data_IF_743401501316
#
_entry.id   IF_743401501316
#
_cell.length_a   1.000
_cell.length_b   1.000
_cell.length_c   1.000
_cell.angle_alpha   90.00
_cell.angle_beta   90.00
_cell.angle_gamma   90.00
#
_symmetry.space_group_name_H-M   'P 1'
#
loop_
_entity.id
_entity.type
_entity.pdbx_description
1 polymer ?
#
# COMPACT_ATOMS: atom_id res chain seq x y z
N UNK A 1 8.89 -10.96 8.88
CA UNK A 1 7.34 -10.26 8.90
C UNK A 1 6.89 -9.88 10.30
N UNK A 2 5.74 -9.33 10.66
CA UNK A 2 5.45 -9.56 11.91
C UNK A 2 4.40 -10.28 12.46
N UNK A 3 4.28 -10.59 13.63
CA UNK A 3 4.02 -12.04 14.46
C UNK A 3 2.72 -11.87 14.36
N UNK A 4 1.84 -10.74 14.06
CA UNK A 4 0.43 -10.48 14.11
C UNK A 4 0.06 -10.23 12.67
N UNK A 5 0.69 -9.99 11.76
CA UNK A 5 0.29 -10.51 10.39
C UNK A 5 0.66 -11.66 9.88
N UNK A 6 1.14 -12.42 10.73
CA UNK A 6 1.61 -13.96 9.74
C UNK A 6 0.47 -15.03 9.76
N UNK A 7 -1.15 -14.66 9.98
CA UNK A 7 -1.84 -15.83 9.50
C UNK A 7 -2.27 -15.61 8.13
N UNK A 8 -2.88 -16.37 7.61
CA UNK A 8 -3.53 -16.03 6.19
C UNK A 8 -4.44 -15.03 6.12
N UNK A 9 -5.09 -15.19 6.93
CA UNK A 9 -6.40 -14.16 7.46
C UNK A 9 -5.83 -12.70 7.16
N UNK A 10 -4.67 -12.48 7.20
CA UNK A 10 -3.70 -10.71 6.96
C UNK A 10 -3.83 -10.97 5.79
N UNK A 11 -3.14 -11.68 4.66
CA UNK A 11 -2.87 -11.38 3.30
C UNK A 11 -3.96 -11.24 2.78
N UNK A 12 -5.73 -10.87 3.03
CA UNK A 12 -6.41 -10.61 2.43
C UNK A 12 -6.63 -8.98 1.96
N UNK A 13 -6.09 -8.37 2.74
CA UNK A 13 -5.60 -7.00 2.51
C UNK A 13 -4.59 -6.97 0.73
N UNK A 14 -4.07 -7.67 1.40
CA UNK A 14 -2.94 -7.91 -0.11
C UNK A 14 -3.71 -8.19 -1.75
N UNK A 15 -4.55 -9.58 -1.10
CA UNK A 15 -5.43 -9.78 -2.26
C UNK A 15 -6.66 -8.68 -2.76
N UNK A 16 -7.18 -7.74 -1.87
CA UNK A 16 -8.13 -6.69 -2.65
C UNK A 16 -7.63 -5.69 -3.04
N UNK A 17 -6.18 -5.74 -2.19
CA UNK A 17 -5.12 -4.62 -2.99
C UNK A 17 -5.20 -4.85 -4.05
N UNK A 18 -4.43 -6.31 -4.72
CA UNK A 18 -3.71 -6.52 -5.93
C UNK A 18 -5.14 -6.46 -6.89
N UNK A 19 -6.65 -6.99 -6.62
CA UNK A 19 -7.84 -7.02 -7.39
C UNK A 19 -7.79 -5.80 -7.84
N UNK A 20 -7.81 -4.67 -7.00
CA UNK A 20 -8.22 -3.28 -7.31
C UNK A 20 -7.11 -2.63 -8.03
N UNK A 21 -5.76 -3.01 -8.94
CA UNK A 21 -5.21 -3.03 -8.88
C UNK A 21 -4.81 -3.16 -10.33
N UNK A 22 -6.08 -4.47 -10.80
CA UNK A 22 -5.72 -5.27 -11.76
C UNK A 22 -5.44 -4.97 -13.34
N UNK A 23 -5.73 -3.93 -13.96
CA UNK A 23 -5.18 -2.70 -14.31
C UNK A 23 -4.80 -1.77 -15.09
N UNK A 24 -3.55 -1.70 -13.85
CA UNK A 24 -2.87 -0.91 -13.77
C UNK A 24 -1.12 -1.39 -14.33
N UNK A 25 -0.50 -0.38 -15.37
CA UNK A 25 0.41 -1.12 -15.89
C UNK A 25 1.51 -0.35 -14.83
N UNK A 26 1.75 0.08 -13.95
CA UNK A 26 2.59 0.73 -13.47
C UNK A 26 2.34 1.03 -11.82
N UNK A 27 2.92 0.25 -10.78
CA UNK A 27 2.09 0.12 -9.08
C UNK A 27 3.22 0.69 -8.69
N UNK A 28 2.94 1.56 -7.73
CA UNK A 28 3.97 1.46 -6.09
C UNK A 28 3.11 1.29 -5.03
N UNK A 29 3.93 0.44 -4.31
CA UNK A 29 3.32 -0.61 -3.03
C UNK A 29 4.30 0.99 -2.01
N UNK A 30 3.69 1.11 -0.92
CA UNK A 30 4.10 1.56 0.05
C UNK A 30 3.61 0.72 1.29
N UNK A 31 4.54 -0.14 2.40
CA UNK A 31 4.07 -0.80 3.49
C UNK A 31 3.72 -2.25 3.18
N UNK A 32 2.54 -2.67 3.37
CA UNK A 32 2.51 -4.39 3.38
C UNK A 32 3.12 -5.25 4.32
N UNK A 33 4.09 -4.62 5.46
CA UNK A 33 4.57 -5.28 6.56
C UNK A 33 5.14 -6.86 6.30
N UNK A 34 5.80 -6.73 5.05
CA UNK A 34 6.70 -7.95 5.06
C UNK A 34 6.42 -9.29 3.85
N UNK A 35 4.97 -8.80 3.18
CA UNK A 35 4.06 -9.50 2.49
C UNK A 35 3.82 -8.42 1.17
N UNK A 36 4.62 -8.44 0.67
CA UNK A 36 4.41 -7.43 -0.86
C UNK A 36 2.89 -8.13 -1.24
N UNK A 37 2.42 -6.83 -2.51
CA UNK A 37 1.12 -7.74 -3.08
C UNK A 37 1.68 -8.21 -4.33
N UNK A 38 2.88 -8.27 -4.82
CA UNK A 38 3.67 -8.74 -6.18
C UNK A 38 3.22 -10.64 -6.43
N UNK A 39 3.55 -10.88 -5.25
CA UNK A 39 2.39 -12.35 -5.23
C UNK A 39 1.16 -12.87 -5.06
N UNK A 40 0.38 -11.79 -5.42
CA UNK A 40 -1.06 -11.50 -5.69
C UNK A 40 -1.73 -10.98 -6.85
N UNK A 41 -1.18 -10.67 -7.91
CA UNK A 41 -1.14 -9.64 -8.70
C UNK A 41 -1.34 -11.03 -9.83
N UNK A 42 -2.46 -10.82 -10.09
CA UNK A 42 -3.13 -11.88 -11.28
C UNK A 42 -2.49 -11.59 -12.97
N UNK A 43 -2.15 -10.08 -12.70
CA UNK A 43 -2.04 -9.75 -14.57
C UNK A 43 -0.71 -9.41 -14.64
N UNK A 44 -0.42 -8.94 -15.85
CA UNK A 44 1.43 -8.42 -16.18
C UNK A 44 1.29 -6.70 -16.25
N UNK A 45 1.51 -6.23 -15.19
CA UNK A 45 2.02 -4.89 -14.95
C UNK A 45 3.18 -4.69 -15.38
N UNK A 46 3.79 -3.92 -16.02
CA UNK A 46 4.90 -3.04 -16.92
C UNK A 46 6.26 -2.89 -15.55
N UNK A 47 5.60 -2.56 -14.61
CA UNK A 47 6.27 -1.61 -13.13
C UNK A 47 5.81 -2.32 -12.34
N UNK A 48 6.74 -2.90 -11.06
CA UNK A 48 5.94 -3.06 -9.60
C UNK A 48 6.94 -1.93 -8.93
N UNK A 49 7.01 -1.42 -7.98
CA UNK A 49 8.03 -0.98 -6.89
C UNK A 49 6.83 -0.96 -5.56
N UNK A 50 7.92 -1.81 -4.62
CA UNK A 50 7.81 -2.01 -3.13
C UNK A 50 8.73 -1.03 -2.68
N UNK A 51 8.16 -0.29 -1.51
CA UNK A 51 8.57 0.40 -0.53
C UNK A 51 8.40 -0.27 0.63
N UNK A 52 8.97 -0.98 1.89
CA UNK A 52 9.05 -0.76 2.89
C UNK A 52 10.42 -1.89 3.50
N UNK A 53 10.76 -0.78 4.82
CA UNK A 53 11.75 -0.89 5.35
C UNK A 53 12.13 -2.86 6.08
N UNK A 54 10.94 -3.11 5.81
CA UNK A 54 10.86 -4.93 6.81
C UNK A 54 10.91 -5.69 5.27
N UNK A 55 11.28 -5.66 4.12
CA UNK A 55 11.56 -6.23 3.17
C UNK A 55 12.63 -6.26 2.82
N UNK A 56 13.14 -7.76 2.21
CA UNK A 56 14.92 -7.91 1.76
C UNK A 56 14.43 -7.30 0.14
N UNK A 57 15.71 -6.27 0.49
CA UNK A 57 15.52 -6.03 -1.82
C UNK A 57 15.57 -6.59 -2.58
N UNK A 58 15.11 -6.69 -3.67
CA UNK A 58 14.77 -6.99 -4.48
C UNK A 58 14.54 -6.60 -5.90
N UNK A 59 14.99 -7.21 -6.72
CA UNK A 59 15.00 -7.01 -8.13
C UNK A 59 14.69 -7.59 -9.08
N UNK A 60 13.79 -8.08 -10.50
CA UNK A 60 13.47 -9.42 -11.39
C UNK A 60 12.93 -8.35 -12.74
N UNK A 61 12.69 -8.90 -13.50
CA UNK A 61 12.97 -8.37 -14.72
C UNK A 61 11.46 -9.14 -15.87
N UNK A 62 10.91 -10.06 -14.79
CA UNK A 62 9.81 -10.95 -14.84
C UNK A 62 8.76 -10.91 -13.96
N UNK A 63 7.64 -10.88 -14.29
CA UNK A 63 6.25 -11.53 -12.85
C UNK A 63 5.69 -12.70 -13.30
N UNK A 64 4.96 -13.20 -12.69
CA UNK A 64 4.42 -14.38 -13.24
C UNK A 64 4.18 -14.62 -14.62
N UNK A 65 5.64 -14.89 -14.97
CA UNK A 65 6.05 -15.54 -16.78
C UNK A 65 6.32 -14.45 -17.41
N UNK A 66 6.09 -13.24 -17.24
CA UNK A 66 5.69 -12.00 -18.02
C UNK A 66 6.84 -10.88 -17.88
N UNK A 67 7.43 -9.78 -19.22
CA UNK A 67 7.96 -9.29 -18.70
C UNK A 67 7.23 -8.19 -17.83
N UNK A 68 8.32 -7.66 -16.23
CA UNK A 68 8.03 -6.85 -15.66
C UNK A 68 9.52 -6.25 -14.71
N UNK A 69 9.30 -5.20 -14.82
CA UNK A 69 10.26 -4.03 -14.07
C UNK A 69 9.58 -4.57 -12.47
N UNK A 70 10.34 -5.46 -11.79
CA UNK A 70 10.06 -5.63 -10.16
C UNK A 70 10.97 -5.22 -9.48
N UNK A 71 11.14 -4.28 -8.32
CA UNK A 71 11.63 -3.44 -7.37
C UNK A 71 11.45 -3.53 -5.84
N UNK A 72 12.00 -4.37 -5.47
CA UNK A 72 11.92 -4.06 -3.24
C UNK A 72 13.17 -3.14 -2.79
N UNK A 73 12.54 -2.35 -2.27
CA UNK A 73 13.17 -1.58 -1.84
C UNK A 73 13.35 -1.49 -0.36
N UNK A 74 14.06 -1.74 0.55
CA UNK A 74 14.55 -2.12 2.24
C UNK A 74 14.66 -0.66 2.37
N UNK A 75 13.68 0.36 2.34
CA UNK A 75 13.99 1.45 2.71
C UNK A 75 12.52 2.31 3.40
N UNK A 76 12.90 3.56 4.34
CA UNK A 76 11.48 4.33 4.29
C UNK A 76 11.70 5.08 2.95
N UNK A 77 9.91 5.28 3.16
CA UNK A 77 9.49 6.24 2.06
C UNK A 77 10.21 7.94 1.46
N UNK A 78 10.84 8.37 2.76
CA UNK A 78 11.23 9.52 2.83
C UNK A 78 12.97 9.51 2.36
N UNK A 79 12.99 8.49 2.29
CA UNK A 79 14.62 8.13 1.31
C UNK A 79 14.88 7.82 0.04
N UNK A 80 13.61 7.50 -0.35
CA UNK A 80 13.47 7.22 -2.00
C UNK A 80 12.94 8.41 -2.80
N UNK A 81 13.12 8.39 -4.17
CA UNK A 81 12.58 8.97 -5.04
C UNK A 81 11.43 8.47 -5.64
N UNK A 82 10.19 8.67 -5.51
CA UNK A 82 9.46 8.21 -6.34
C UNK A 82 8.54 8.51 -7.49
N UNK A 83 8.85 8.70 -8.82
CA UNK A 83 8.35 9.23 -10.00
C UNK A 83 8.17 8.18 -11.07
N UNK A 84 7.09 7.54 -10.85
CA UNK A 84 6.65 6.22 -11.94
C UNK A 84 5.79 6.48 -12.91
N UNK A 85 6.15 5.91 -14.26
CA UNK A 85 5.29 6.68 -15.42
C UNK A 85 3.95 6.30 -14.86
N UNK A 86 3.75 7.58 -15.72
CA UNK A 86 1.72 7.49 -15.64
C UNK A 86 1.19 6.37 -16.96
N UNK A 87 0.07 6.26 -16.86
CA UNK A 87 -0.61 5.94 -15.25
C UNK A 87 -0.18 4.98 -15.15
N UNK A 88 -0.48 5.36 -13.37
CA UNK A 88 0.03 4.33 -11.87
C UNK A 88 -0.51 4.44 -10.75
N UNK A 89 -0.97 3.19 -9.78
CA UNK A 89 -1.64 2.95 -9.00
C UNK A 89 -0.56 3.06 -7.95
N UNK A 90 -1.21 3.75 -6.89
CA UNK A 90 -0.18 3.62 -5.45
C UNK A 90 -1.20 2.93 -4.49
N UNK A 91 -0.57 2.17 -3.77
CA UNK A 91 -0.59 1.52 -2.73
C UNK A 91 -0.39 1.64 -1.50
N UNK A 92 -1.16 1.75 -0.18
CA UNK A 92 -0.81 2.11 1.03
C UNK A 92 -1.34 1.01 1.88
N UNK A 93 -0.80 -0.20 2.07
CA UNK A 93 -0.82 -0.78 3.26
C UNK A 93 -0.42 -1.00 4.62
N UNK A 94 -1.31 -0.85 5.21
CA UNK A 94 -2.11 -0.61 6.82
C UNK A 94 -0.90 0.66 6.95
N UNK A 95 -1.36 1.62 6.43
CA UNK A 95 -1.01 3.01 6.84
C UNK A 95 -0.73 3.26 8.36
N UNK A 96 0.86 3.66 8.45
CA UNK A 96 1.63 3.80 9.60
C UNK A 96 2.56 4.50 9.62
N UNK A 97 2.82 5.58 8.77
CA UNK A 97 4.07 5.95 8.41
C UNK A 97 4.48 6.98 9.73
N UNK A 98 5.79 6.75 10.06
CA UNK A 98 6.67 7.63 11.06
C UNK A 98 7.25 8.97 9.95
N UNK A 99 7.59 10.13 11.02
CA UNK A 99 8.91 10.66 10.65
C UNK A 99 10.09 10.01 10.37
N UNK A 100 10.76 10.87 9.30
CA UNK A 100 11.83 10.40 9.33
C UNK A 100 12.61 11.83 9.08
N UNK A 101 13.48 11.61 10.01
CA UNK A 101 14.74 13.11 9.52
C UNK A 101 13.56 14.61 9.93
N UNK A 102 13.75 15.01 9.17
CA UNK A 102 12.89 16.64 8.78
C UNK A 102 11.79 16.24 8.55
N UNK A 103 11.44 14.96 7.40
CA UNK A 103 10.33 14.49 6.90
C UNK A 103 9.32 14.57 7.95
N UNK A 104 8.21 15.04 7.44
CA UNK A 104 6.81 14.54 8.12
C UNK A 104 6.59 12.80 7.75
N UNK A 105 5.60 12.61 8.44
CA UNK A 105 5.24 11.22 7.99
C UNK A 105 4.31 10.82 6.81
N UNK A 106 3.38 11.90 6.57
CA UNK A 106 2.85 11.89 4.67
C UNK A 106 3.65 14.08 4.34
N UNK A 107 4.54 13.35 3.84
CA UNK A 107 5.02 14.68 3.54
C UNK A 107 4.42 14.97 2.04
N UNK A 108 4.55 16.29 1.63
CA UNK A 108 3.98 16.63 0.10
C UNK A 108 3.93 15.76 -1.07
N UNK A 109 5.36 15.11 -1.55
CA UNK A 109 5.46 14.19 -2.07
C UNK A 109 4.63 13.12 -2.03
N UNK A 110 4.22 12.29 -1.05
CA UNK A 110 3.09 11.24 -0.87
C UNK A 110 1.98 11.53 -1.18
N UNK A 111 1.33 12.75 -0.72
CA UNK A 111 0.47 13.67 -0.98
C UNK A 111 0.00 13.98 -2.68
N UNK A 112 1.55 14.06 -3.20
CA UNK A 112 1.14 14.41 -4.92
C UNK A 112 0.88 13.07 -5.73
N UNK A 113 1.30 12.15 -4.87
CA UNK A 113 1.34 10.66 -5.49
C UNK A 113 -0.07 10.12 -5.37
N UNK A 114 0.02 10.41 -4.29
CA UNK A 114 -1.92 10.40 -3.53
C UNK A 114 -2.81 10.75 -4.85
N UNK A 115 -2.59 12.31 -4.97
CA UNK A 115 -3.37 12.79 -6.13
C UNK A 115 -3.72 12.86 -7.06
N UNK A 116 -2.53 12.31 -8.04
CA UNK A 116 -1.70 12.28 -9.08
C UNK A 116 -2.14 10.58 -9.93
N UNK A 117 -2.47 9.78 -8.82
CA UNK A 117 -2.27 8.20 -9.16
C UNK A 117 -4.11 7.75 -9.60
N UNK A 118 -3.90 6.93 -10.88
CA UNK A 118 -5.04 6.35 -11.49
C UNK A 118 -6.07 5.80 -10.64
N UNK A 119 -5.09 4.67 -9.61
CA UNK A 119 -5.85 3.98 -8.70
C UNK A 119 -5.11 4.31 -7.57
N UNK A 120 -6.00 4.64 -6.43
CA UNK A 120 -5.42 4.45 -4.64
C UNK A 120 -6.16 4.18 -3.89
N UNK A 121 -5.35 3.03 -3.35
CA UNK A 121 -6.15 2.04 -2.40
C UNK A 121 -5.05 2.11 -1.19
N UNK A 122 -6.38 2.76 -0.22
CA UNK A 122 -5.56 2.58 1.44
C UNK A 122 -6.23 1.67 2.36
N UNK A 123 -5.33 0.61 3.33
CA UNK A 123 -5.53 0.01 3.67
C UNK A 123 -4.70 0.38 5.21
N UNK A 124 -5.62 0.66 6.20
CA UNK A 124 -5.40 0.84 8.01
C UNK A 124 -6.37 0.34 8.85
N UNK A 125 -6.01 0.09 10.02
CA UNK A 125 -6.53 -0.27 11.15
C UNK A 125 -7.01 1.10 12.21
N UNK A 126 -8.29 1.06 12.54
CA UNK A 126 -9.33 1.64 12.34
C UNK A 126 -8.75 2.74 14.21
N UNK A 127 -7.75 1.78 15.14
CA UNK A 127 -8.02 2.05 16.25
C UNK A 127 -6.33 2.44 16.26
N UNK A 128 -5.42 2.80 15.17
CA UNK A 128 -3.81 3.03 15.21
C UNK A 128 -3.98 4.64 15.02
N UNK A 129 -3.71 5.31 16.44
CA UNK A 129 -3.55 6.45 16.44
C UNK A 129 -2.37 7.47 15.36
N UNK A 130 -1.13 6.39 14.79
CA UNK A 130 -0.71 7.53 13.71
C UNK A 130 -1.50 7.35 11.98
N UNK A 131 -2.04 6.12 11.92
CA UNK A 131 -3.00 6.32 10.66
C UNK A 131 -4.62 7.35 10.82
N UNK A 132 -5.29 7.27 12.06
CA UNK A 132 -6.03 8.36 12.11
C UNK A 132 -5.45 10.02 11.86
N UNK A 133 -4.17 10.16 12.25
CA UNK A 133 -4.05 11.47 12.19
C UNK A 133 -3.12 11.55 10.63
N UNK A 134 -3.08 10.52 9.14
CA UNK A 134 -2.36 10.56 8.01
C UNK A 134 -3.84 10.22 7.27
N UNK A 135 -5.14 9.51 7.93
CA UNK A 135 -5.54 9.36 6.84
C UNK A 135 -6.67 10.38 6.24
N UNK A 136 -6.70 11.68 6.98
CA UNK A 136 -7.70 12.62 6.24
C UNK A 136 -6.41 13.11 5.24
N UNK A 137 -5.65 13.65 5.86
CA UNK A 137 -5.05 14.44 4.24
C UNK A 137 -4.89 13.36 2.93
N UNK A 138 -4.48 11.93 3.19
CA UNK A 138 -4.45 11.61 2.33
C UNK A 138 -6.34 11.03 1.18
N UNK A 139 -7.20 11.12 2.21
CA UNK A 139 -8.44 10.88 1.61
C UNK A 139 -8.56 12.35 0.78
N UNK A 140 -8.02 13.54 1.10
CA UNK A 140 -8.57 14.57 1.00
C UNK A 140 -7.56 15.19 -0.68
N UNK A 141 -6.77 14.54 -0.99
CA UNK A 141 -6.23 14.15 -2.08
C UNK A 141 -7.14 13.73 -3.44
N UNK A 142 -8.52 13.29 -3.12
CA UNK A 142 -9.38 12.81 -3.89
C UNK A 142 -10.70 13.75 -3.82
N UNK A 143 -11.35 14.19 -4.80
CA UNK A 143 -12.88 15.26 -4.85
C UNK A 143 -13.67 14.19 -4.82
N UNK A 144 -13.48 13.05 -5.46
CA UNK A 144 -14.44 11.78 -5.57
C UNK A 144 -14.64 11.05 -4.66
N UNK A 145 -15.74 10.51 -4.02
CA UNK A 145 -15.91 9.24 -2.67
C UNK A 145 -14.75 8.12 -3.26
N UNK A 146 -14.13 7.28 -2.25
CA UNK A 146 -13.91 5.98 -2.67
C UNK A 146 -15.02 5.09 -3.53
N UNK A 147 -14.71 4.54 -4.54
CA UNK A 147 -15.19 3.02 -5.31
C UNK A 147 -15.43 2.07 -4.61
N UNK A 148 -14.65 1.82 -3.65
CA UNK A 148 -14.88 0.51 -2.77
C UNK A 148 -14.45 1.50 -1.16
N UNK A 149 -15.24 0.87 -0.43
CA UNK A 149 -15.17 1.34 1.21
C UNK A 149 -15.39 0.01 2.00
N UNK A 150 -14.87 -0.74 1.98
CA UNK A 150 -14.93 -1.83 2.99
C UNK A 150 -14.33 -1.39 4.76
N UNK A 151 -15.23 -2.17 5.79
CA UNK A 151 -15.11 -2.44 7.35
C UNK A 151 -14.64 -4.07 7.13
N UNK A 152 -13.65 -4.00 7.79
CA UNK A 152 -12.84 -5.28 7.48
C UNK A 152 -12.73 -5.74 9.05
N UNK A 153 -12.73 -6.88 9.73
CA UNK A 153 -12.84 -7.47 10.86
C UNK A 153 -11.90 -8.76 10.56
N UNK A 154 -10.47 -8.62 10.94
CA UNK A 154 -9.50 -10.19 10.78
C UNK A 154 -10.01 -10.69 12.05
N UNK A 155 -10.24 -11.30 11.63
CA UNK A 155 -10.40 -12.59 13.18
C UNK A 155 -9.59 -13.56 13.22
N UNK A 156 -8.72 -12.60 13.98
CA UNK A 156 -6.84 -12.93 14.39
C UNK A 156 -6.42 -12.78 15.66
N UNK A 157 -6.16 -13.91 16.68
CA UNK A 157 -6.15 -13.39 17.96
C UNK A 157 -4.72 -12.56 18.23
N UNK A 158 -3.66 -12.82 17.72
CA UNK A 158 -2.62 -11.88 17.37
C UNK A 158 -2.87 -10.17 16.85
N UNK A 159 -3.61 -9.72 15.86
CA UNK A 159 -4.43 -9.22 15.60
C UNK A 159 -5.25 -8.50 16.58
N UNK A 160 -6.18 -9.14 17.15
CA UNK A 160 -7.08 -8.77 18.14
C UNK A 160 -6.18 -8.09 19.15
N UNK A 161 -5.42 -8.88 19.69
CA UNK A 161 -4.29 -8.88 21.03
C UNK A 161 -3.62 -7.66 20.80
N UNK A 162 -3.24 -6.93 19.74
CA UNK A 162 -2.31 -6.26 18.93
C UNK A 162 -3.76 -4.63 18.58
N UNK A 163 -4.64 -4.85 18.94
CA UNK A 163 -5.78 -3.70 18.44
C UNK A 163 -5.55 -3.65 16.86
N UNK A 164 -5.08 -4.27 15.73
CA UNK A 164 -5.46 -3.97 14.73
C UNK A 164 -6.17 -4.77 13.43
N UNK A 165 -7.03 -5.43 14.02
CA UNK A 165 -8.26 -6.80 13.88
C UNK A 165 -9.65 -5.91 12.78
N UNK A 166 -9.51 -4.87 13.52
CA UNK A 166 -10.59 -3.71 12.56
C UNK A 166 -9.80 -2.85 12.13
N UNK A 167 -10.30 -2.47 10.57
CA UNK A 167 -9.72 -2.19 9.45
C UNK A 167 -10.24 -1.28 8.55
N UNK A 168 -10.12 -0.10 8.10
CA UNK A 168 -10.91 0.35 6.55
C UNK A 168 -9.99 0.22 5.81
N UNK A 169 -10.50 -0.48 3.89
CA UNK A 169 -9.97 -0.60 2.70
C UNK A 169 -10.95 0.51 2.12
N UNK A 170 -10.10 1.04 1.15
CA UNK A 170 -10.71 2.40 0.87
C UNK A 170 -9.79 2.16 -0.42
N UNK A 171 -10.22 1.96 -1.89
CA UNK A 171 -10.45 2.35 -3.16
C UNK A 171 -10.65 3.68 -3.84
N UNK A 172 -9.85 4.70 -4.59
CA UNK A 172 -10.75 5.54 -5.13
C UNK A 172 -9.93 5.45 -6.58
N UNK A 173 -10.98 5.80 -7.42
CA UNK A 173 -10.45 6.09 -9.13
C UNK A 173 -9.82 6.85 -9.78
N UNK A 174 -9.62 6.87 -10.72
CA UNK A 174 -8.98 8.20 -11.22
C UNK A 174 -9.68 9.52 -10.76
N UNK A 175 -8.07 10.35 -10.45
CA UNK A 175 -9.03 11.27 -9.29
C UNK A 175 -9.53 12.56 -10.88
#
# INVERSE_FOLDING_TARGET
>A
MLPHLSSPAAALRQVLAAHAVRFCAHIVEIGGAGLPITGFLTHHPETVTVIDPKIPAFSATTLNHAPCRVRHLAAKLQEVEIVPPAPYALVLLGLSLKPFGRRGATPPELLALAANAQVLVIDYALDLERAQGQIGALTATRAAPPAIDLALTINDEALMAAGFDRRRFLVFGAA
#
